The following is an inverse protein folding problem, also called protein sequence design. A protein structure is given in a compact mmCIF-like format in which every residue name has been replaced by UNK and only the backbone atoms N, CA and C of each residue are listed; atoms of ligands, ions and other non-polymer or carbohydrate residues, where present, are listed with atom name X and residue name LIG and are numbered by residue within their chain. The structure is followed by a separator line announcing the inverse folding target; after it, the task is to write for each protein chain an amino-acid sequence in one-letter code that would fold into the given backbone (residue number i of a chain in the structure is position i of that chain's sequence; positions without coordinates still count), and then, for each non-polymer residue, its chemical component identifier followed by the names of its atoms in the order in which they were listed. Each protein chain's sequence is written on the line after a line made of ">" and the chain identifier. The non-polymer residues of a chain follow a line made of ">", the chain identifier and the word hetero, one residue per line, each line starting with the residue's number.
data_IF_596163074361
#
_entry.id   IF_596163074361
#
_cell.length_a   1.000
_cell.length_b   1.000
_cell.length_c   1.000
_cell.angle_alpha   90.00
_cell.angle_beta   90.00
_cell.angle_gamma   90.00
#
_symmetry.space_group_name_H-M   'P 1'
#
loop_
_entity.id
_entity.type
_entity.pdbx_description
1 polymer ?
#
# COMPACT_ATOMS: atom_id res chain seq x y z
N UNK A 1 33.27 32.46 -19.07
CA UNK A 1 31.32 31.64 -19.26
C UNK A 1 31.87 30.83 -18.00
N UNK A 2 32.84 30.41 -17.31
CA UNK A 2 33.08 29.50 -16.39
C UNK A 2 32.54 29.61 -15.24
N UNK A 3 32.58 31.09 -14.82
CA UNK A 3 32.44 31.65 -13.46
C UNK A 3 30.72 31.42 -13.25
N UNK A 4 30.18 31.78 -14.27
CA UNK A 4 28.59 31.50 -13.73
C UNK A 4 27.69 30.12 -13.82
N UNK A 5 28.71 29.50 -14.33
CA UNK A 5 28.21 27.95 -14.26
C UNK A 5 28.78 27.39 -13.18
N UNK A 6 29.77 27.76 -12.26
CA UNK A 6 29.99 27.51 -10.91
C UNK A 6 28.98 28.22 -10.26
N UNK A 7 28.61 28.98 -10.10
CA UNK A 7 27.66 29.80 -9.68
C UNK A 7 26.56 29.08 -9.56
N UNK A 8 25.65 28.58 -10.14
CA UNK A 8 24.52 28.21 -10.87
C UNK A 8 24.88 26.49 -10.12
N UNK A 9 26.18 25.78 -10.16
CA UNK A 9 26.31 24.76 -9.68
C UNK A 9 26.41 24.50 -7.76
N UNK A 10 26.82 25.67 -7.22
CA UNK A 10 26.96 26.25 -6.08
C UNK A 10 25.81 26.18 -5.86
N UNK A 11 24.86 26.69 -6.04
CA UNK A 11 23.31 27.51 -5.61
C UNK A 11 22.29 26.57 -5.88
N UNK A 12 22.74 25.61 -7.04
CA UNK A 12 21.97 24.20 -6.78
C UNK A 12 22.28 22.93 -5.73
N UNK A 13 23.75 22.38 -5.60
CA UNK A 13 24.01 22.17 -4.42
C UNK A 13 23.39 22.40 -3.41
N UNK A 14 23.53 23.92 -2.85
CA UNK A 14 22.91 24.11 -1.22
C UNK A 14 21.21 24.45 -1.07
N UNK A 15 20.54 24.23 -2.42
CA UNK A 15 19.17 23.97 -2.47
C UNK A 15 18.59 22.61 -2.14
N UNK A 16 20.21 21.51 -2.88
CA UNK A 16 19.71 19.79 -2.37
C UNK A 16 20.17 19.45 -1.38
N UNK A 17 20.96 20.53 -0.99
CA UNK A 17 21.41 19.79 0.82
C UNK A 17 20.71 20.20 1.64
N UNK A 18 19.83 21.42 1.59
CA UNK A 18 18.89 22.43 2.90
C UNK A 18 17.46 21.32 2.47
N UNK A 19 16.93 21.01 1.33
CA UNK A 19 15.84 20.41 1.43
C UNK A 19 15.80 18.65 1.89
N UNK A 20 17.00 18.07 2.24
CA UNK A 20 17.37 17.13 2.75
C UNK A 20 16.91 16.54 4.15
N UNK A 21 16.55 17.93 5.02
CA UNK A 21 16.61 17.41 6.35
C UNK A 21 14.70 17.21 6.77
N UNK A 22 13.63 16.52 5.79
CA UNK A 22 13.13 15.82 5.79
C UNK A 22 12.69 15.00 7.16
N UNK A 23 12.27 15.88 8.13
CA UNK A 23 12.05 15.70 9.55
C UNK A 23 11.50 14.05 9.44
N UNK A 24 12.65 13.13 9.62
CA UNK A 24 12.49 11.41 9.94
C UNK A 24 11.26 11.92 11.06
N UNK A 25 10.26 11.77 10.79
CA UNK A 25 9.31 11.63 12.19
C UNK A 25 9.33 9.94 12.63
N UNK A 26 9.99 10.14 13.80
CA UNK A 26 10.71 8.75 14.68
C UNK A 26 8.97 7.82 14.67
N UNK A 27 9.15 6.73 13.95
CA UNK A 27 8.22 5.90 13.96
C UNK A 27 7.28 5.80 14.95
N UNK A 28 5.78 6.23 15.20
CA UNK A 28 5.55 5.79 16.52
C UNK A 28 5.87 4.75 17.17
N UNK A 29 6.54 4.91 18.41
CA UNK A 29 6.41 4.13 18.83
C UNK A 29 5.30 3.02 19.40
N UNK A 30 5.02 2.30 18.45
CA UNK A 30 4.16 0.97 18.84
C UNK A 30 3.56 1.03 20.86
N UNK A 31 3.75 1.43 21.49
CA UNK A 31 3.62 0.99 22.68
C UNK A 31 2.19 0.37 22.97
N UNK A 32 1.83 -1.35 22.45
CA UNK A 32 0.96 -1.99 22.83
C UNK A 32 0.42 -1.52 23.90
N UNK A 33 0.01 -0.37 24.19
CA UNK A 33 -0.62 0.21 25.76
C UNK A 33 -1.54 -1.09 25.68
N UNK A 34 -1.19 -2.10 26.74
CA UNK A 34 -1.93 -3.03 27.19
C UNK A 34 -3.49 -4.02 26.41
N UNK A 35 -3.23 -3.60 25.13
CA UNK A 35 -4.38 -4.63 24.47
C UNK A 35 -3.92 -5.74 24.63
N UNK A 36 -5.52 -6.68 24.67
CA UNK A 36 -5.29 -7.91 24.67
C UNK A 36 -5.06 -8.59 23.72
N UNK A 37 -4.62 -9.67 23.08
CA UNK A 37 -4.47 -10.24 21.89
C UNK A 37 -5.74 -10.65 21.59
N UNK A 38 -5.96 -10.59 20.11
CA UNK A 38 -7.29 -10.63 19.48
C UNK A 38 -7.58 -11.87 19.40
N UNK A 39 -8.64 -12.30 19.52
CA UNK A 39 -8.94 -14.11 19.75
C UNK A 39 -8.58 -14.30 18.63
N UNK A 40 -8.66 -16.05 18.73
CA UNK A 40 -7.79 -16.65 17.45
C UNK A 40 -8.73 -16.17 16.27
N UNK A 41 -8.47 -16.78 15.12
CA UNK A 41 -9.66 -16.34 14.03
C UNK A 41 -10.46 -17.71 13.94
N UNK A 42 -11.57 -18.16 13.55
CA UNK A 42 -12.25 -19.17 13.39
C UNK A 42 -11.59 -20.20 12.42
N UNK A 43 -11.79 -21.49 12.83
CA UNK A 43 -11.37 -22.53 12.24
C UNK A 43 -11.44 -22.22 10.43
N UNK A 44 -12.34 -22.10 10.90
CA UNK A 44 -12.86 -21.95 8.92
C UNK A 44 -12.41 -20.98 8.14
N UNK A 45 -11.50 -19.82 8.78
CA UNK A 45 -10.60 -18.88 8.13
C UNK A 45 -9.05 -19.18 7.66
N UNK A 46 -8.64 -20.31 8.56
CA UNK A 46 -7.38 -21.30 8.47
C UNK A 46 -7.66 -22.19 7.04
N UNK A 47 -8.65 -23.05 7.02
CA UNK A 47 -9.03 -23.60 6.20
C UNK A 47 -8.06 -23.39 4.73
N UNK A 48 -7.30 -24.55 4.20
CA UNK A 48 -7.11 -24.38 2.98
C UNK A 48 -7.93 -24.20 1.65
N UNK A 49 -8.54 -23.27 1.21
CA UNK A 49 -8.84 -22.83 0.07
C UNK A 49 -8.28 -23.88 -1.44
N UNK A 50 -8.78 -24.16 -2.02
CA UNK A 50 -8.30 -24.73 -3.36
C UNK A 50 -8.12 -23.48 -4.35
N UNK A 51 -7.07 -24.18 -5.11
CA UNK A 51 -6.23 -23.07 -5.53
C UNK A 51 -7.37 -22.20 -6.69
N UNK A 52 -8.87 -22.79 -7.04
CA UNK A 52 -9.38 -22.46 -7.87
C UNK A 52 -10.19 -21.04 -7.14
N UNK A 53 -10.09 -19.97 -6.38
CA UNK A 53 -10.10 -18.84 -5.78
C UNK A 53 -10.39 -18.02 -6.81
N UNK A 54 -10.11 -17.70 -8.02
CA UNK A 54 -10.04 -17.28 -9.13
C UNK A 54 -11.45 -17.50 -9.66
N UNK A 55 -11.66 -18.69 -10.17
CA UNK A 55 -12.80 -19.56 -10.85
C UNK A 55 -14.08 -19.17 -9.68
N UNK A 56 -13.73 -19.34 -8.53
CA UNK A 56 -15.20 -19.34 -7.61
C UNK A 56 -15.22 -17.69 -7.68
N UNK A 57 -14.23 -17.25 -7.68
CA UNK A 57 -14.77 -15.51 -7.44
C UNK A 57 -15.34 -15.11 -9.00
N UNK A 58 -14.95 -15.40 -10.04
CA UNK A 58 -15.64 -15.32 -11.00
C UNK A 58 -16.78 -15.98 -11.57
N UNK A 59 -17.21 -16.83 -11.40
CA UNK A 59 -18.98 -17.19 -10.85
C UNK A 59 -20.10 -16.25 -9.93
N UNK A 60 -19.03 -16.53 -8.29
CA UNK A 60 -19.45 -15.15 -8.09
C UNK A 60 -20.18 -14.03 -8.29
N UNK A 61 -19.41 -13.07 -8.25
CA UNK A 61 -19.09 -12.33 -8.95
C UNK A 61 -19.29 -11.90 -10.45
N UNK A 62 -19.75 -12.78 -11.59
CA UNK A 62 -19.90 -12.87 -12.89
C UNK A 62 -21.74 -11.98 -12.60
N UNK A 63 -22.49 -11.52 -13.28
CA UNK A 63 -23.36 -11.65 -13.21
C UNK A 63 -24.10 -12.88 -14.11
N UNK A 64 -25.26 -13.38 -12.92
CA UNK A 64 -26.20 -14.65 -13.31
C UNK A 64 -26.31 -14.04 -15.18
N UNK A 65 -26.51 -14.81 -16.10
CA UNK A 65 -27.20 -15.11 -17.14
C UNK A 65 -28.75 -15.05 -16.87
N UNK A 66 -29.31 -13.48 -16.47
CA UNK A 66 -30.54 -13.48 -16.19
C UNK A 66 -30.78 -14.10 -17.82
N UNK A 67 -31.53 -14.71 -17.68
CA UNK A 67 -32.62 -15.54 -19.07
C UNK A 67 -33.08 -14.25 -20.09
N UNK A 68 -32.14 -13.85 -21.41
CA UNK A 68 -32.46 -12.39 -21.94
C UNK A 68 -34.01 -12.95 -22.65
N UNK A 69 -35.16 -12.32 -21.92
CA UNK A 69 -36.29 -12.25 -22.31
C UNK A 69 -36.31 -11.82 -23.79
N UNK A 70 -36.48 -12.50 -24.81
CA UNK A 70 -36.77 -11.84 -26.04
C UNK A 70 -38.26 -11.32 -26.15
N UNK A 71 -37.87 -9.64 -26.63
CA UNK A 71 -39.25 -8.95 -26.74
C UNK A 71 -40.03 -9.74 -28.21
#
# INVERSE_FOLDING_TARGET
>A
MLKRSRLVCVTGLLLLSSGCQSYSTPPPRVVAVGCQPPPAPAAWFMEEREPNLTQRLLNELSPSPETAIKD
#
